data_IF_846760658147
#
_entry.id   IF_846760658147
#
_cell.length_a   1.000
_cell.length_b   1.000
_cell.length_c   1.000
_cell.angle_alpha   90.00
_cell.angle_beta   90.00
_cell.angle_gamma   90.00
#
_symmetry.space_group_name_H-M   'P 1'
#
loop_
_entity.id
_entity.type
_entity.pdbx_description
1 polymer ?
#
# COMPACT_ATOMS: atom_id res chain seq x y z
N UNK A 1 -20.53 21.91 -11.76
CA UNK A 1 -20.54 21.17 -11.00
C UNK A 1 -19.79 21.75 -9.56
N UNK A 2 -20.68 22.48 -8.57
CA UNK A 2 -20.46 22.95 -7.21
C UNK A 2 -21.44 22.22 -5.93
N UNK A 3 -20.57 21.99 -5.28
CA UNK A 3 -21.72 21.94 -4.08
C UNK A 3 -20.29 21.49 -3.10
N UNK A 4 -20.26 22.62 -1.84
CA UNK A 4 -20.23 22.88 -0.44
C UNK A 4 -19.83 21.74 0.19
N UNK A 5 -18.55 22.77 0.65
CA UNK A 5 -18.07 22.75 1.99
C UNK A 5 -19.22 22.92 3.44
N UNK A 6 -19.28 21.99 4.24
CA UNK A 6 -19.63 22.29 5.82
C UNK A 6 -19.33 22.19 6.82
N UNK A 7 -19.08 23.46 7.21
CA UNK A 7 -18.38 24.29 8.44
C UNK A 7 -19.06 23.94 9.60
N UNK A 8 -18.44 22.96 10.81
CA UNK A 8 -19.09 22.54 12.11
C UNK A 8 -18.88 23.21 13.15
N UNK A 9 -19.16 24.36 13.84
CA UNK A 9 -18.69 25.16 14.51
C UNK A 9 -18.77 24.61 16.29
N UNK A 10 -18.00 23.64 16.91
CA UNK A 10 -18.02 23.66 18.40
C UNK A 10 -18.04 25.09 19.33
N UNK A 11 -18.97 24.51 20.02
CA UNK A 11 -19.60 25.82 21.17
C UNK A 11 -17.96 26.31 22.30
N UNK A 12 -17.63 27.45 22.33
CA UNK A 12 -16.80 27.51 23.26
C UNK A 12 -17.19 27.59 24.72
N UNK A 13 -17.02 26.73 25.98
CA UNK A 13 -17.42 27.20 27.70
C UNK A 13 -16.75 27.37 27.97
N UNK A 14 -16.31 28.89 28.61
CA UNK A 14 -15.78 29.70 29.34
C UNK A 14 -16.33 29.44 30.70
N UNK A 15 -15.51 29.01 31.69
CA UNK A 15 -15.86 28.79 32.73
C UNK A 15 -15.21 29.83 33.65
N UNK A 16 -16.16 30.86 34.65
CA UNK A 16 -15.95 31.53 35.31
C UNK A 16 -14.99 31.06 37.01
N UNK A 17 -13.87 32.00 37.07
CA UNK A 17 -13.32 31.92 38.43
C UNK A 17 -14.03 32.04 39.45
N UNK A 18 -13.79 32.03 40.30
CA UNK A 18 -14.32 32.43 42.11
C UNK A 18 -12.76 33.18 42.52
N UNK A 19 -13.36 34.78 42.74
CA UNK A 19 -12.87 35.19 43.27
C UNK A 19 -12.55 34.86 45.44
N UNK A 20 -11.16 35.04 45.54
CA UNK A 20 -10.74 35.55 46.92
C UNK A 20 -11.35 35.93 48.15
N UNK A 21 -12.07 35.50 49.12
CA UNK A 21 -12.47 36.11 50.37
C UNK A 21 -11.97 36.09 51.21
N UNK A 22 -11.11 37.05 52.04
CA UNK A 22 -10.15 37.65 52.85
C UNK A 22 -10.48 37.64 53.86
N UNK A 23 -11.16 36.86 55.04
CA UNK A 23 -11.57 37.68 56.73
C UNK A 23 -10.63 37.09 58.23
N UNK A 24 -10.07 38.08 58.18
CA UNK A 24 -9.32 37.68 59.33
C UNK A 24 -10.29 38.00 60.62
N UNK A 25 -10.44 37.30 61.69
CA UNK A 25 -10.60 37.78 63.13
C UNK A 25 -10.39 36.75 63.97
N UNK A 26 -9.91 37.21 65.49
CA UNK A 26 -9.01 37.63 66.45
C UNK A 26 -8.77 36.58 67.22
N UNK A 27 -7.40 36.94 68.02
CA UNK A 27 -7.35 36.53 69.25
C UNK A 27 -7.99 36.92 70.52
N UNK A 28 -8.19 36.19 71.31
CA UNK A 28 -8.25 36.78 72.81
C UNK A 28 -7.37 35.74 74.02
N UNK A 29 -6.99 36.89 74.70
CA UNK A 29 -5.88 36.77 75.43
C UNK A 29 -5.94 35.84 76.65
N UNK A 30 -5.30 35.09 77.83
CA UNK A 30 -5.57 34.28 78.92
C UNK A 30 -6.28 35.00 79.75
N UNK A 31 -6.94 34.47 80.78
CA UNK A 31 -6.86 34.66 81.92
C UNK A 31 -6.98 33.28 82.84
N UNK A 32 -6.02 34.15 84.60
CA UNK A 32 -5.68 33.49 85.13
C UNK A 32 -6.77 33.08 86.63
N UNK A 33 -6.85 31.78 86.88
CA UNK A 33 -7.52 31.50 88.32
C UNK A 33 -7.09 30.33 88.89
N UNK A 34 -6.28 30.11 89.64
CA UNK A 34 -6.17 29.29 91.06
C UNK A 34 -6.68 27.88 91.34
N UNK A 35 -5.81 26.88 91.48
CA UNK A 35 -6.14 25.75 92.01
C UNK A 35 -7.11 25.63 93.46
N UNK A 36 -7.37 24.54 93.46
CA UNK A 36 -7.22 23.55 94.94
C UNK A 36 -6.81 21.42 94.29
N UNK A 37 -5.77 21.29 94.72
CA UNK A 37 -5.74 19.88 94.38
C UNK A 37 -6.48 19.72 95.97
N UNK A 38 -7.35 18.07 95.97
CA UNK A 38 -6.11 17.29 96.36
C UNK A 38 -6.73 15.50 95.70
N UNK A 39 -5.89 15.11 95.90
CA UNK A 39 -5.30 13.72 96.32
C UNK A 39 -5.43 12.27 95.40
N UNK A 40 -4.65 11.76 94.67
CA UNK A 40 -4.93 10.25 94.11
C UNK A 40 -5.38 9.16 95.22
N UNK A 41 -5.86 8.28 94.38
CA UNK A 41 -5.91 6.91 94.55
C UNK A 41 -5.59 6.18 93.19
N UNK A 42 -4.99 5.38 92.86
CA UNK A 42 -4.55 4.20 91.77
C UNK A 42 -5.29 3.15 93.21
N UNK A 43 -6.11 1.82 92.05
CA UNK A 43 -5.43 1.42 91.98
C UNK A 43 -5.79 0.25 90.35
N UNK A 44 -5.32 0.23 89.33
CA UNK A 44 -5.09 -0.42 88.34
C UNK A 44 -5.95 -1.67 87.82
N UNK A 45 -7.10 -1.94 88.83
CA UNK A 45 -7.92 -3.22 87.91
C UNK A 45 -9.07 -2.01 87.51
N UNK A 46 -9.57 -1.05 87.43
CA UNK A 46 -10.58 -0.05 86.71
C UNK A 46 -10.25 0.02 84.69
N UNK A 47 -8.60 0.02 84.61
CA UNK A 47 -8.91 0.00 83.23
C UNK A 47 -8.66 -1.71 82.52
N UNK A 48 -8.97 -2.53 83.26
CA UNK A 48 -9.08 -3.91 82.16
C UNK A 48 -10.69 -3.95 82.32
N UNK A 49 -11.69 -3.45 82.97
CA UNK A 49 -12.62 -3.42 83.20
C UNK A 49 -13.20 -2.47 82.55
N UNK A 50 -13.06 -1.09 81.99
CA UNK A 50 -13.14 -0.42 80.82
C UNK A 50 -12.78 -0.36 79.80
N UNK A 51 -11.79 -1.35 79.11
CA UNK A 51 -11.35 -2.01 78.09
C UNK A 51 -12.33 -2.91 77.83
N UNK A 52 -12.64 -3.92 78.84
CA UNK A 52 -13.72 -5.13 78.46
C UNK A 52 -15.00 -4.42 78.61
N UNK A 53 -15.29 -3.61 79.02
CA UNK A 53 -16.76 -2.94 78.99
C UNK A 53 -16.90 -2.06 77.32
N UNK A 54 -15.62 -1.40 77.22
CA UNK A 54 -15.60 -1.11 75.76
C UNK A 54 -15.90 -1.81 74.35
N UNK A 55 -14.76 -3.01 75.09
CA UNK A 55 -15.17 -3.84 73.52
C UNK A 55 -16.55 -4.75 73.66
N UNK A 56 -16.56 -5.36 74.98
CA UNK A 56 -18.39 -5.28 75.16
C UNK A 56 -19.21 -4.70 73.95
N UNK A 57 -19.07 -3.45 74.57
CA UNK A 57 -19.97 -2.66 74.28
C UNK A 57 -20.00 -2.58 72.21
N UNK A 58 -18.50 -2.53 71.68
CA UNK A 58 -18.35 -2.37 70.42
C UNK A 58 -18.94 -3.86 69.51
N UNK A 59 -19.13 -5.03 70.58
CA UNK A 59 -19.54 -5.93 69.98
C UNK A 59 -21.03 -5.79 70.26
N UNK A 60 -21.43 -5.72 71.25
CA UNK A 60 -23.00 -5.29 71.24
C UNK A 60 -23.54 -4.04 69.69
N UNK A 61 -23.04 -3.42 69.67
CA UNK A 61 -22.89 -2.39 68.56
C UNK A 61 -22.43 -2.74 67.41
N UNK A 62 -21.93 -3.86 67.32
CA UNK A 62 -21.40 -4.49 65.88
C UNK A 62 -22.26 -5.83 65.58
N UNK A 63 -23.07 -6.37 66.74
CA UNK A 63 -23.76 -7.34 66.75
C UNK A 63 -25.57 -6.94 66.47
N UNK A 64 -25.76 -5.55 66.91
CA UNK A 64 -27.04 -4.61 66.80
C UNK A 64 -27.17 -4.30 65.85
N UNK A 65 -25.64 -3.47 65.03
CA UNK A 65 -25.56 -2.92 63.35
C UNK A 65 -26.03 -4.01 62.36
N UNK A 66 -25.04 -5.66 62.75
CA UNK A 66 -25.52 -6.57 61.79
C UNK A 66 -26.86 -7.10 61.77
N UNK A 67 -27.57 -7.22 62.81
CA UNK A 67 -29.07 -7.70 62.80
C UNK A 67 -29.86 -6.55 62.44
N UNK A 68 -29.93 -5.57 62.21
CA UNK A 68 -30.38 -4.01 61.79
C UNK A 68 -30.56 -4.27 60.08
N UNK A 69 -29.29 -4.64 59.75
CA UNK A 69 -28.47 -4.24 58.27
C UNK A 69 -28.69 -5.34 57.28
N UNK A 70 -29.56 -5.63 56.39
CA UNK A 70 -29.52 -7.77 55.68
C UNK A 70 -27.85 -7.31 54.51
N UNK A 71 -27.83 -7.98 54.06
CA UNK A 71 -26.59 -7.83 53.02
C UNK A 71 -26.57 -6.99 52.19
N UNK A 72 -27.87 -6.19 51.81
CA UNK A 72 -27.31 -5.02 50.63
C UNK A 72 -27.03 -4.08 51.21
N UNK A 73 -27.31 -4.02 52.56
CA UNK A 73 -27.08 -2.65 53.35
C UNK A 73 -25.76 -2.63 54.10
N UNK A 74 -25.14 -4.18 54.37
CA UNK A 74 -23.52 -4.48 54.10
C UNK A 74 -22.99 -4.43 53.14
N UNK A 75 -23.36 -4.81 52.00
CA UNK A 75 -22.74 -4.11 50.94
C UNK A 75 -22.11 -2.94 50.57
N UNK A 76 -23.82 -2.00 50.77
CA UNK A 76 -23.83 -0.73 50.29
C UNK A 76 -22.49 0.35 51.40
N UNK A 77 -22.62 -0.52 52.52
CA UNK A 77 -21.43 0.28 53.98
C UNK A 77 -20.05 0.15 53.52
N UNK A 78 -19.78 -1.09 53.12
CA UNK A 78 -18.43 -1.82 52.60
C UNK A 78 -18.61 -1.18 51.56
N UNK A 79 -18.83 -0.76 50.39
CA UNK A 79 -18.93 0.22 49.36
C UNK A 79 -18.09 1.53 49.70
N UNK A 80 -19.24 2.18 50.56
CA UNK A 80 -19.11 3.68 50.87
C UNK A 80 -17.76 3.70 51.80
N UNK A 81 -17.32 2.57 52.49
CA UNK A 81 -16.15 2.50 53.56
C UNK A 81 -14.75 2.62 52.41
N UNK A 82 -14.97 1.72 51.21
CA UNK A 82 -14.24 1.53 50.48
C UNK A 82 -13.53 2.97 49.55
N UNK A 83 -14.74 3.59 49.03
CA UNK A 83 -15.08 4.53 48.36
C UNK A 83 -14.23 5.70 49.02
N UNK A 84 -14.77 6.06 50.76
CA UNK A 84 -14.03 7.14 51.42
C UNK A 84 -12.60 6.79 51.28
N UNK A 85 -12.33 5.94 51.85
CA UNK A 85 -10.68 5.21 51.72
C UNK A 85 -9.99 5.81 50.58
N UNK A 86 -10.73 4.90 49.66
CA UNK A 86 -10.00 5.52 47.91
C UNK A 86 -9.83 7.54 47.96
N UNK A 87 -11.13 7.98 48.26
CA UNK A 87 -10.65 9.42 48.85
C UNK A 87 -9.87 9.87 49.11
N UNK A 88 -9.77 9.33 50.60
CA UNK A 88 -8.80 9.89 51.45
C UNK A 88 -7.46 9.68 50.79
N UNK A 89 -7.04 8.62 50.71
CA UNK A 89 -5.91 8.01 49.50
C UNK A 89 -5.82 9.10 48.81
N UNK A 90 -6.68 9.38 48.09
CA UNK A 90 -6.33 10.40 46.46
C UNK A 90 -6.24 11.83 47.13
N UNK A 91 -6.74 12.06 48.55
CA UNK A 91 -6.28 13.55 49.01
C UNK A 91 -5.25 13.71 49.91
N UNK A 92 -4.58 12.06 50.72
CA UNK A 92 -3.48 12.02 50.60
C UNK A 92 -2.18 12.70 49.84
N UNK A 93 -2.58 11.65 48.37
CA UNK A 93 -1.65 11.84 47.80
C UNK A 93 -1.47 13.21 46.99
N UNK A 94 -2.37 14.18 47.22
CA UNK A 94 -2.45 15.14 46.71
C UNK A 94 -1.85 16.28 47.86
N UNK A 95 -2.06 16.27 48.91
CA UNK A 95 -1.50 16.87 49.84
C UNK A 95 -0.23 16.50 51.01
N UNK A 96 0.49 15.23 50.21
CA UNK A 96 1.70 14.69 50.70
C UNK A 96 2.54 15.51 50.38
N UNK A 97 2.97 16.14 49.11
CA UNK A 97 3.95 17.07 48.69
C UNK A 97 4.03 18.24 49.44
N UNK A 98 2.94 18.63 49.86
CA UNK A 98 2.85 20.42 50.52
C UNK A 98 2.94 19.96 52.15
N UNK A 99 2.76 18.77 52.96
CA UNK A 99 3.02 18.42 53.99
C UNK A 99 4.16 18.39 54.19
N UNK A 100 5.00 17.49 53.49
CA UNK A 100 6.46 17.31 53.68
C UNK A 100 7.68 18.44 53.44
N UNK A 101 6.85 19.77 51.87
CA UNK A 101 7.71 20.80 51.87
C UNK A 101 7.65 21.55 53.49
N UNK A 102 6.26 21.65 53.90
CA UNK A 102 6.31 22.74 55.44
C UNK A 102 6.83 21.47 55.83
N UNK A 103 7.22 20.63 56.65
CA UNK A 103 7.80 20.02 57.81
C UNK A 103 9.26 19.78 57.32
N UNK A 104 9.75 19.92 55.66
CA UNK A 104 11.15 20.19 55.33
C UNK A 104 11.45 22.16 55.68
N UNK A 105 10.52 22.93 55.61
CA UNK A 105 11.25 24.33 56.15
C UNK A 105 10.91 24.89 57.29
N UNK A 106 10.19 24.06 58.64
CA UNK A 106 10.30 23.59 59.66
C UNK A 106 11.64 23.29 60.28
N UNK A 107 11.56 21.70 59.77
CA UNK A 107 13.53 21.25 60.31
C UNK A 107 14.57 22.65 59.90
N UNK A 108 14.48 22.52 58.73
CA UNK A 108 15.74 23.37 57.98
C UNK A 108 15.69 24.69 58.58
N UNK A 109 14.98 25.29 58.96
CA UNK A 109 14.49 26.64 59.78
C UNK A 109 15.13 26.34 61.22
N UNK A 110 14.60 25.64 62.11
CA UNK A 110 14.84 25.31 63.06
C UNK A 110 16.62 25.02 63.35
N UNK A 111 17.14 23.94 61.81
CA UNK A 111 18.30 23.40 62.62
C UNK A 111 19.86 24.14 62.19
N UNK A 112 18.95 24.83 61.19
CA UNK A 112 19.87 25.70 60.41
C UNK A 112 19.48 27.07 59.71
N UNK A 113 18.25 28.29 60.86
CA UNK A 113 18.32 28.80 60.63
C UNK A 113 17.45 28.98 58.70
N UNK A 114 17.23 30.47 58.74
CA UNK A 114 16.52 30.46 57.39
C UNK A 114 17.51 30.20 55.92
N UNK A 115 18.54 30.30 55.99
CA UNK A 115 19.31 30.20 55.25
C UNK A 115 20.15 28.46 54.75
N UNK A 116 19.67 27.76 55.84
CA UNK A 116 19.84 26.42 55.58
C UNK A 116 18.76 25.94 54.81
N UNK A 117 17.33 26.33 55.01
CA UNK A 117 16.55 26.05 53.93
C UNK A 117 16.50 26.72 52.53
N UNK A 118 17.29 27.56 52.69
CA UNK A 118 17.34 28.23 51.39
C UNK A 118 18.10 27.60 50.45
N UNK A 119 19.15 27.37 51.11
CA UNK A 119 20.08 25.96 50.51
C UNK A 119 19.56 24.95 50.10
N UNK A 120 18.90 23.87 51.05
CA UNK A 120 18.34 23.03 50.58
C UNK A 120 17.22 23.08 49.23
N UNK A 121 16.44 23.79 49.72
CA UNK A 121 15.50 24.18 48.58
C UNK A 121 15.83 24.69 46.79
N UNK A 122 17.02 25.46 47.15
CA UNK A 122 17.76 25.93 46.03
C UNK A 122 18.25 24.21 45.53
N UNK A 123 18.91 23.60 46.39
CA UNK A 123 19.54 22.18 45.61
C UNK A 123 18.38 21.37 45.37
N UNK A 124 17.26 21.47 45.82
CA UNK A 124 15.77 20.35 45.53
C UNK A 124 15.39 21.05 43.69
N UNK A 125 15.16 22.15 43.98
CA UNK A 125 14.95 22.90 42.80
C UNK A 125 16.40 22.58 41.03
N UNK A 126 17.26 22.97 41.83
CA UNK A 126 18.68 22.69 40.65
C UNK A 126 18.16 21.51 40.32
N UNK A 127 17.86 20.68 41.60
CA UNK A 127 17.86 18.76 40.94
C UNK A 127 16.73 18.52 40.07
N UNK A 128 15.52 19.59 40.71
CA UNK A 128 14.18 19.52 39.26
C UNK A 128 14.55 19.96 37.85
N UNK A 129 15.23 21.01 37.97
CA UNK A 129 15.85 21.94 36.54
C UNK A 129 16.84 20.81 35.53
N UNK A 130 17.47 20.07 36.12
CA UNK A 130 18.49 18.93 35.53
C UNK A 130 17.75 17.68 34.96
N UNK A 131 16.96 17.49 35.76
CA UNK A 131 16.27 16.21 35.36
C UNK A 131 15.05 16.74 34.35
N UNK A 132 14.48 17.75 34.17
CA UNK A 132 13.13 18.77 33.32
C UNK A 132 14.48 19.06 32.01
N UNK A 133 15.47 19.03 32.14
CA UNK A 133 16.54 19.49 30.92
C UNK A 133 16.44 18.14 30.35
N UNK A 134 17.31 17.47 31.36
CA UNK A 134 17.36 15.75 30.44
C UNK A 134 16.55 15.47 29.91
N UNK A 135 14.92 15.19 30.45
CA UNK A 135 13.72 14.48 30.05
C UNK A 135 13.55 15.82 28.85
N UNK A 136 13.18 17.10 28.71
CA UNK A 136 13.02 17.79 27.61
C UNK A 136 14.25 17.83 26.28
N UNK A 137 15.40 17.55 26.41
CA UNK A 137 16.31 17.06 25.28
C UNK A 137 15.82 15.98 25.01
N UNK A 138 16.34 14.82 25.75
CA UNK A 138 15.75 13.41 25.42
C UNK A 138 14.61 13.11 24.62
N UNK A 139 13.44 14.13 24.62
CA UNK A 139 12.32 13.67 24.19
C UNK A 139 12.26 14.81 22.73
N UNK A 140 12.95 15.81 22.70
CA UNK A 140 13.00 16.65 21.47
C UNK A 140 14.38 15.94 20.40
N UNK A 141 15.35 15.19 21.07
CA UNK A 141 15.66 14.41 20.39
C UNK A 141 15.41 13.30 19.77
N UNK A 142 13.99 12.51 20.29
CA UNK A 142 13.52 11.56 19.87
C UNK A 142 12.31 12.10 19.03
N UNK A 143 11.91 13.28 18.99
CA UNK A 143 11.03 13.74 18.02
C UNK A 143 11.57 14.00 16.34
N UNK A 144 12.70 14.72 16.77
CA UNK A 144 13.58 15.22 15.68
C UNK A 144 14.34 13.77 14.85
N UNK A 145 14.26 12.91 15.32
CA UNK A 145 14.80 11.42 14.90
C UNK A 145 13.18 10.97 14.67
N UNK A 146 12.56 11.33 14.82
CA UNK A 146 11.02 10.89 14.18
C UNK A 146 10.91 11.52 13.15
N UNK A 147 10.98 13.15 13.35
CA UNK A 147 10.73 13.98 11.79
C UNK A 147 11.68 13.29 10.28
N UNK A 148 12.94 13.19 10.93
CA UNK A 148 13.95 12.28 9.89
C UNK A 148 13.55 11.30 9.56
N UNK A 149 13.27 10.33 9.80
CA UNK A 149 13.06 9.25 9.85
C UNK A 149 11.62 9.31 8.85
N UNK A 150 11.16 10.25 9.38
CA UNK A 150 9.71 10.35 8.23
C UNK A 150 9.81 11.22 7.01
N UNK A 151 10.89 12.28 7.00
CA UNK A 151 11.36 12.44 6.01
C UNK A 151 12.18 12.08 5.44
N UNK A 152 12.87 11.10 5.46
CA UNK A 152 13.59 10.28 4.97
C UNK A 152 12.64 8.95 4.03
N UNK A 153 11.68 8.49 5.01
CA UNK A 153 10.46 7.41 4.46
C UNK A 153 9.45 8.12 3.00
N UNK A 154 8.94 9.68 3.27
CA UNK A 154 8.69 10.32 2.23
C UNK A 154 9.22 10.32 1.02
N UNK A 155 11.12 10.74 1.75
CA UNK A 155 11.41 10.85 -0.25
C UNK A 155 11.48 9.40 -0.98
N UNK A 156 11.93 8.44 -0.12
CA UNK A 156 11.81 6.92 -0.03
C UNK A 156 10.71 6.53 -1.44
N UNK A 157 9.38 7.05 -0.46
CA UNK A 157 8.01 6.67 -1.26
C UNK A 157 8.26 7.69 -2.44
N UNK A 158 8.40 9.18 -2.57
CA UNK A 158 7.96 9.58 -3.53
C UNK A 158 9.27 9.08 -5.20
N UNK A 159 10.75 8.63 -4.50
CA UNK A 159 11.23 8.07 -5.53
C UNK A 159 10.53 6.74 -6.30
N UNK A 160 10.11 5.63 -5.31
CA UNK A 160 9.32 4.64 -5.79
C UNK A 160 8.15 5.36 -6.70
N UNK A 161 7.36 6.04 -6.10
CA UNK A 161 6.55 6.35 -6.94
C UNK A 161 6.60 6.63 -8.40
N UNK A 162 8.04 7.80 -8.40
CA UNK A 162 8.23 8.05 -9.67
C UNK A 162 8.90 7.09 -10.76
N UNK A 163 9.07 5.96 -9.78
CA UNK A 163 9.89 4.57 -10.66
C UNK A 163 8.91 4.00 -11.18
N UNK A 164 7.47 4.07 -10.50
CA UNK A 164 6.69 2.85 -10.95
C UNK A 164 5.49 4.00 -12.48
N UNK A 165 5.78 5.15 -11.64
CA UNK A 165 4.98 6.26 -13.00
C UNK A 165 5.74 5.90 -14.62
N UNK A 166 7.43 5.60 -14.26
CA UNK A 166 8.33 5.70 -15.49
C UNK A 166 7.94 4.34 -15.82
N UNK A 167 7.95 2.97 -15.06
CA UNK A 167 7.48 1.76 -15.78
C UNK A 167 6.18 1.25 -16.20
N UNK A 168 5.23 2.55 -15.84
CA UNK A 168 3.63 2.51 -16.13
C UNK A 168 3.93 3.19 -17.57
N UNK A 169 4.43 4.68 -18.15
CA UNK A 169 4.84 5.12 -19.27
C UNK A 169 5.73 3.69 -20.38
N UNK A 170 6.58 3.23 -19.69
CA UNK A 170 6.90 2.30 -20.73
C UNK A 170 6.41 1.56 -21.43
N UNK A 171 5.28 0.97 -20.10
CA UNK A 171 4.05 -0.09 -20.61
C UNK A 171 3.21 0.36 -21.94
N UNK A 172 2.76 1.92 -21.52
CA UNK A 172 2.06 2.39 -22.86
C UNK A 172 2.87 2.34 -23.97
N UNK A 173 4.08 2.05 -24.10
CA UNK A 173 4.71 2.12 -24.92
C UNK A 173 5.14 1.36 -25.66
N UNK A 174 5.23 0.36 -24.93
CA UNK A 174 5.42 -1.24 -25.50
C UNK A 174 4.27 -1.61 -25.63
N UNK A 175 2.92 -1.50 -25.31
CA UNK A 175 1.76 -1.71 -25.76
C UNK A 175 1.66 -1.18 -27.21
N UNK A 176 1.45 0.20 -27.35
CA UNK A 176 1.38 0.89 -28.73
C UNK A 176 2.18 0.22 -29.31
N UNK A 177 3.73 -0.16 -29.53
CA UNK A 177 4.55 -0.60 -30.43
C UNK A 177 4.32 -2.03 -30.67
N UNK A 178 3.49 -3.26 -29.84
CA UNK A 178 3.11 -4.19 -30.35
C UNK A 178 1.76 -4.70 -30.58
N UNK A 179 1.37 -2.86 -30.96
CA UNK A 179 -0.40 -3.45 -31.22
C UNK A 179 0.12 -2.61 -32.86
N UNK A 180 1.33 -1.47 -33.17
CA UNK A 180 1.66 -1.31 -34.50
C UNK A 180 2.31 -2.70 -35.02
N UNK A 181 3.14 -3.55 -34.38
CA UNK A 181 3.45 -4.65 -34.31
C UNK A 181 2.68 -5.51 -35.26
N UNK A 182 1.61 -6.10 -34.47
CA UNK A 182 0.39 -6.77 -34.79
C UNK A 182 -0.53 -6.13 -36.02
N UNK A 183 -0.56 -5.42 -36.55
CA UNK A 183 -0.83 -4.20 -37.41
C UNK A 183 -0.38 -4.64 -38.82
N UNK A 184 1.04 -4.45 -38.81
CA UNK A 184 1.83 -4.54 -39.56
C UNK A 184 2.00 -5.92 -40.19
N UNK A 185 2.19 -7.15 -39.19
CA UNK A 185 2.07 -8.54 -39.57
C UNK A 185 0.87 -8.74 -40.06
N UNK A 186 -0.30 -8.49 -39.83
CA UNK A 186 -1.83 -8.89 -40.16
C UNK A 186 -1.87 -8.12 -41.54
N UNK A 187 -1.38 -6.88 -41.76
CA UNK A 187 -1.36 -6.59 -42.96
C UNK A 187 -0.63 -7.06 -43.92
N UNK A 188 0.62 -7.61 -43.74
CA UNK A 188 1.45 -8.59 -44.42
C UNK A 188 1.10 -9.62 -44.70
N UNK A 189 0.39 -10.62 -43.94
CA UNK A 189 -0.04 -11.82 -43.84
C UNK A 189 -1.37 -11.52 -45.04
N UNK A 190 -2.10 -10.55 -44.89
CA UNK A 190 -3.08 -10.40 -45.97
C UNK A 190 -3.01 -10.26 -47.17
N UNK A 191 -1.56 -9.50 -46.97
CA UNK A 191 -1.39 -9.24 -48.55
C UNK A 191 -0.54 -10.72 -49.09
N UNK A 192 0.47 -11.15 -48.45
CA UNK A 192 0.69 -12.55 -48.94
C UNK A 192 -0.33 -13.43 -48.94
N UNK A 193 -1.03 -13.31 -48.38
CA UNK A 193 -2.39 -14.51 -48.69
C UNK A 193 -3.18 -13.88 -49.89
N UNK A 194 -2.93 -12.77 -50.32
CA UNK A 194 -3.82 -12.27 -51.68
C UNK A 194 -2.60 -12.10 -52.81
N UNK A 195 -1.43 -11.94 -52.40
CA UNK A 195 -0.56 -12.49 -53.69
C UNK A 195 -0.41 -13.96 -54.06
N UNK A 196 -0.76 -15.33 -52.76
CA UNK A 196 -0.71 -16.18 -53.12
C UNK A 196 -2.18 -16.66 -53.53
N UNK A 197 -2.81 -16.00 -53.31
CA UNK A 197 -4.42 -16.47 -54.20
C UNK A 197 -4.22 -16.18 -55.71
N UNK A 198 -3.68 -14.66 -55.98
CA UNK A 198 -3.55 -14.49 -57.30
C UNK A 198 -2.48 -15.54 -58.20
N UNK A 199 -1.47 -16.15 -57.83
CA UNK A 199 -0.17 -16.51 -58.25
C UNK A 199 -1.22 -17.81 -58.62
N UNK A 200 -2.22 -18.76 -57.78
CA UNK A 200 -2.63 -19.70 -57.78
C UNK A 200 -3.52 -19.95 -59.07
N UNK A 201 -4.32 -18.60 -59.04
CA UNK A 201 -5.31 -18.41 -60.08
C UNK A 201 -4.78 -18.29 -61.24
N UNK A 202 -3.17 -17.56 -61.45
CA UNK A 202 -2.88 -18.01 -62.85
C UNK A 202 -2.07 -19.07 -63.00
N UNK A 203 -2.06 -20.13 -61.89
CA UNK A 203 -1.55 -21.23 -62.59
C UNK A 203 -2.34 -22.02 -62.89
N UNK A 204 -3.58 -22.43 -61.84
CA UNK A 204 -4.77 -23.29 -62.38
C UNK A 204 -5.35 -22.63 -64.14
N UNK A 205 -5.30 -21.34 -64.51
CA UNK A 205 -5.58 -20.80 -65.63
C UNK A 205 -4.89 -21.22 -66.25
N UNK A 206 -3.39 -21.32 -66.20
CA UNK A 206 -2.45 -21.71 -67.28
C UNK A 206 -2.62 -22.90 -67.25
N UNK A 207 -2.83 -24.19 -66.19
CA UNK A 207 -3.03 -25.23 -66.56
C UNK A 207 -4.32 -26.05 -67.27
N UNK A 208 -5.28 -24.97 -67.18
CA UNK A 208 -6.62 -25.35 -68.17
C UNK A 208 -6.37 -24.83 -69.43
N UNK A 209 -5.44 -23.73 -69.50
CA UNK A 209 -4.99 -23.82 -71.07
C UNK A 209 -4.41 -24.98 -71.82
N UNK A 210 -3.54 -25.18 -71.21
CA UNK A 210 -2.46 -26.18 -71.26
C UNK A 210 -3.69 -27.80 -71.84
N UNK A 211 -4.13 -27.95 -70.83
CA UNK A 211 -5.12 -29.23 -71.11
C UNK A 211 -6.19 -28.55 -71.97
N UNK A 212 -6.90 -27.48 -72.79
CA UNK A 212 -7.73 -27.45 -73.99
C UNK A 212 -6.76 -27.38 -75.00
N UNK A 213 -5.19 -27.21 -75.22
CA UNK A 213 -4.48 -26.86 -76.01
C UNK A 213 -3.66 -28.52 -76.57
N UNK A 214 -3.44 -29.29 -75.90
CA UNK A 214 -3.31 -30.78 -75.48
C UNK A 214 -4.30 -31.13 -76.74
N UNK A 215 -6.11 -31.01 -76.16
CA UNK A 215 -6.80 -31.49 -76.78
C UNK A 215 -6.88 -31.13 -78.25
N UNK A 216 -6.94 -29.81 -78.79
CA UNK A 216 -6.93 -28.69 -80.06
C UNK A 216 -5.52 -29.98 -80.56
N UNK A 217 -4.42 -30.52 -80.13
CA UNK A 217 -3.59 -30.87 -80.72
C UNK A 217 -3.52 -32.53 -81.14
N UNK A 218 -4.76 -33.18 -79.96
CA UNK A 218 -4.94 -34.62 -80.79
C UNK A 218 -6.22 -34.61 -81.60
N UNK A 219 -6.94 -33.73 -81.39
CA UNK A 219 -7.71 -33.30 -82.99
C UNK A 219 -7.54 -33.12 -84.37
N UNK A 220 -6.17 -31.95 -84.07
CA UNK A 220 -5.75 -31.66 -85.64
C UNK A 220 -4.59 -32.98 -85.85
N UNK A 221 -4.15 -33.89 -84.68
CA UNK A 221 -3.59 -34.93 -84.99
C UNK A 221 -4.56 -36.25 -85.84
N UNK A 222 -5.67 -36.35 -85.30
CA UNK A 222 -6.10 -37.01 -86.00
C UNK A 222 -6.76 -36.99 -87.16
N UNK A 223 -7.14 -35.65 -87.58
CA UNK A 223 -7.42 -34.74 -88.74
C UNK A 223 -6.63 -35.03 -90.25
N UNK A 224 -5.06 -34.80 -89.11
CA UNK A 224 -4.03 -34.82 -90.47
C UNK A 224 -4.23 -36.58 -90.66
N UNK A 225 -4.29 -37.45 -89.43
CA UNK A 225 -3.98 -38.91 -90.15
C UNK A 225 -5.21 -39.27 -91.63
N UNK A 226 -6.58 -38.41 -90.94
CA UNK A 226 -7.45 -39.04 -91.84
C UNK A 226 -6.96 -38.32 -93.33
N UNK A 227 -6.87 -37.03 -93.15
CA UNK A 227 -6.25 -36.52 -94.62
C UNK A 227 -4.81 -37.17 -95.04
N UNK A 228 -4.06 -37.65 -94.52
CA UNK A 228 -2.73 -38.30 -95.17
C UNK A 228 -3.76 -39.83 -95.98
N UNK A 229 -5.07 -40.19 -95.27
CA UNK A 229 -5.24 -41.67 -95.82
C UNK A 229 -6.28 -41.11 -97.40
N UNK A 230 -6.88 -39.98 -96.96
CA UNK A 230 -8.25 -39.37 -97.87
C UNK A 230 -7.38 -38.88 -99.43
N UNK A 231 -6.48 -37.85 -99.14
CA UNK A 231 -5.73 -36.85 -99.69
C UNK A 231 -5.01 -37.77 -100.56
N UNK A 232 -4.91 -37.16 -102.18
CA UNK A 232 -4.14 -38.12 -103.14
C UNK A 232 -2.90 -36.47 -103.53
N UNK A 233 -1.83 -36.88 -102.46
CA UNK A 233 -0.31 -35.40 -102.86
C UNK A 233 0.48 -36.21 -103.85
N UNK A 234 1.15 -35.73 -104.05
CA UNK A 234 2.49 -35.68 -104.69
C UNK A 234 4.04 -36.94 -103.19
N UNK A 235 3.90 -36.39 -102.31
CA UNK A 235 4.17 -36.98 -101.22
C UNK A 235 4.39 -38.69 -101.17
N UNK A 236 5.79 -39.10 -101.28
CA UNK A 236 5.77 -40.73 -100.93
C UNK A 236 5.13 -40.68 -99.77
N UNK A 237 4.63 -42.12 -99.64
CA UNK A 237 4.04 -42.78 -98.47
C UNK A 237 4.68 -42.57 -97.61
N UNK A 238 6.25 -43.29 -97.38
CA UNK A 238 7.48 -42.79 -96.89
C UNK A 238 7.35 -41.25 -95.47
N UNK A 239 7.52 -40.55 -96.73
CA UNK A 239 7.45 -39.51 -96.00
C UNK A 239 6.36 -38.90 -95.31
N UNK A 240 5.31 -39.31 -95.79
CA UNK A 240 4.00 -38.81 -94.76
C UNK A 240 4.15 -39.43 -93.46
N UNK A 241 4.45 -41.02 -93.56
CA UNK A 241 4.24 -41.66 -91.89
C UNK A 241 5.18 -41.28 -91.22
N UNK A 242 6.59 -40.37 -91.78
CA UNK A 242 7.80 -40.07 -91.21
C UNK A 242 7.21 -38.88 -90.44
N UNK A 243 6.51 -38.24 -91.47
CA UNK A 243 6.16 -36.74 -90.89
C UNK A 243 5.26 -36.95 -89.44
N UNK A 244 4.39 -37.95 -89.52
CA UNK A 244 3.42 -38.29 -88.74
C UNK A 244 3.73 -38.90 -87.52
N UNK A 245 5.32 -39.93 -87.35
CA UNK A 245 5.94 -39.87 -86.53
C UNK A 245 6.79 -38.94 -85.86
N UNK A 246 7.34 -37.82 -86.65
CA UNK A 246 7.75 -36.00 -85.92
C UNK A 246 6.39 -35.60 -85.44
N UNK A 247 5.25 -35.78 -85.64
CA UNK A 247 4.31 -34.91 -84.95
C UNK A 247 3.92 -36.00 -83.76
N UNK A 248 3.76 -37.26 -83.51
CA UNK A 248 3.94 -37.97 -82.27
C UNK A 248 4.46 -37.85 -81.17
N UNK A 249 5.68 -37.75 -82.15
CA UNK A 249 7.06 -37.33 -80.49
C UNK A 249 7.07 -36.25 -80.33
N UNK A 250 6.62 -35.20 -80.98
CA UNK A 250 6.37 -33.70 -80.90
C UNK A 250 6.28 -33.07 -79.24
N UNK A 251 5.10 -33.18 -78.90
CA UNK A 251 4.88 -33.30 -77.44
C UNK A 251 6.35 -33.27 -76.58
N UNK A 252 6.42 -34.90 -76.54
CA UNK A 252 8.05 -34.82 -75.35
C UNK A 252 9.18 -34.03 -75.76
N UNK A 253 9.45 -33.98 -77.15
CA UNK A 253 10.87 -33.03 -77.63
C UNK A 253 10.39 -31.74 -77.37
N UNK A 254 9.51 -31.09 -77.71
CA UNK A 254 9.12 -29.91 -77.72
C UNK A 254 9.42 -29.00 -76.27
N UNK A 255 9.18 -29.62 -74.84
CA UNK A 255 9.33 -29.51 -73.65
C UNK A 255 11.17 -29.17 -73.47
N UNK A 256 11.65 -30.02 -73.89
CA UNK A 256 13.43 -30.19 -74.03
C UNK A 256 13.86 -28.95 -74.60
N UNK A 257 13.43 -28.49 -75.88
CA UNK A 257 14.34 -27.63 -77.11
C UNK A 257 13.87 -26.11 -76.65
N UNK A 258 12.53 -26.38 -75.46
CA UNK A 258 11.76 -24.87 -74.88
C UNK A 258 12.86 -24.83 -73.89
N UNK A 259 12.78 -25.60 -72.75
CA UNK A 259 13.96 -25.27 -71.97
C UNK A 259 15.57 -25.04 -71.95
N UNK A 260 15.99 -25.44 -73.38
CA UNK A 260 16.99 -25.25 -73.98
C UNK A 260 17.25 -24.11 -74.60
N UNK A 261 16.20 -23.55 -75.07
CA UNK A 261 16.23 -22.00 -75.63
C UNK A 261 16.09 -21.08 -74.45
N UNK A 262 15.25 -21.51 -73.45
CA UNK A 262 14.73 -20.89 -72.33
C UNK A 262 16.50 -20.02 -71.14
N UNK A 263 17.05 -21.34 -71.42
CA UNK A 263 18.37 -21.29 -70.34
C UNK A 263 19.22 -20.78 -71.70
N UNK A 264 19.37 -20.83 -72.96
CA UNK A 264 20.51 -19.86 -73.54
C UNK A 264 20.09 -18.48 -73.87
N UNK A 265 18.69 -18.21 -73.67
CA UNK A 265 18.13 -16.88 -73.90
C UNK A 265 18.23 -15.90 -72.74
N UNK A 266 18.34 -16.85 -71.22
CA UNK A 266 18.75 -16.16 -69.97
C UNK A 266 20.31 -16.21 -69.83
N UNK A 267 20.98 -17.03 -70.35
CA UNK A 267 22.63 -16.25 -70.38
C UNK A 267 22.45 -15.25 -71.21
N UNK A 268 22.26 -15.34 -72.80
CA UNK A 268 22.24 -13.95 -73.45
C UNK A 268 22.06 -12.56 -72.70
N UNK A 269 20.56 -12.72 -72.35
CA UNK A 269 20.39 -11.24 -71.38
C UNK A 269 21.30 -11.41 -70.31
N UNK A 270 21.99 -12.19 -69.20
CA UNK A 270 22.92 -11.71 -68.51
C UNK A 270 24.26 -10.81 -68.77
N UNK A 271 24.43 -11.29 -69.91
CA UNK A 271 25.21 -10.41 -70.71
C UNK A 271 24.77 -8.98 -71.25
N UNK A 272 23.96 -8.67 -71.36
CA UNK A 272 22.97 -7.44 -71.69
C UNK A 272 23.66 -6.68 -70.07
N UNK A 273 24.17 -5.41 -70.55
CA UNK A 273 23.98 -4.34 -69.31
C UNK A 273 22.64 -3.98 -68.35
N UNK A 274 22.47 -4.45 -67.34
CA UNK A 274 21.27 -4.44 -66.35
C UNK A 274 21.16 -2.83 -66.51
N UNK A 275 19.82 -2.38 -66.56
CA UNK A 275 19.48 -0.94 -66.88
C UNK A 275 19.63 -0.06 -65.25
N UNK A 276 20.20 0.65 -64.82
CA UNK A 276 20.34 1.11 -63.12
C UNK A 276 19.12 1.95 -63.10
N UNK A 277 17.75 1.99 -63.68
CA UNK A 277 17.03 2.50 -63.54
C UNK A 277 15.58 1.88 -62.79
N UNK A 278 16.00 0.18 -62.51
CA UNK A 278 14.58 -0.60 -62.69
C UNK A 278 15.40 -1.22 -60.96
N UNK A 279 15.92 -0.26 -60.74
CA UNK A 279 16.47 -1.32 -58.65
C UNK A 279 15.62 -0.61 -57.91
N UNK A 280 14.27 -0.40 -57.65
CA UNK A 280 13.40 -0.35 -56.43
C UNK A 280 12.83 -1.43 -55.99
#
# INVERSE_FOLDING_TARGET
MGNKQSNAQKPNNQQPNPQQANTQQPNPQQANTQQPNPQQPNPQQANTFNNSVNQFNSMIEKSSDALMCGPDCQKTRRTEELKKNYLDAQQNVKYAPIKEENAAKEYYTYTQGTAGYDKYHKKKLTSEIKDIEKTTATNFKKAIDSVKKLAETYDSLYTNYSNVFELYKKYLTENSKIESNINSISTDRVTSDRKSFYEGQGVDSLNGWHVILKWIYLVLLVIYFLFMILSESNYSFTSKFLLLIVFIIYPFIIYYIVMLSYNALLKVYKFLPENAYISI
#
